data_IF_729042735757
#
_entry.id   IF_729042735757
#
_cell.length_a   1.000
_cell.length_b   1.000
_cell.length_c   1.000
_cell.angle_alpha   90.00
_cell.angle_beta   90.00
_cell.angle_gamma   90.00
#
_symmetry.space_group_name_H-M   'P 1'
#
loop_
_entity.id
_entity.type
_entity.pdbx_description
1 polymer ?
#
# COMPACT_ATOMS: atom_id res chain seq x y z
N UNK A 1 35.31 37.66 -9.95
CA UNK A 1 34.50 36.90 -9.62
C UNK A 1 34.69 35.69 -9.14
N UNK A 2 34.50 35.40 -7.59
CA UNK A 2 35.22 34.37 -7.06
C UNK A 2 33.67 33.11 -7.05
N UNK A 3 33.89 32.16 -7.56
CA UNK A 3 32.71 31.44 -8.49
C UNK A 3 32.40 30.42 -6.96
N UNK A 4 31.28 30.67 -6.32
CA UNK A 4 30.87 29.86 -4.86
C UNK A 4 30.79 28.57 -5.86
N UNK A 5 31.65 27.28 -5.44
CA UNK A 5 31.36 25.93 -5.70
C UNK A 5 30.04 25.22 -5.25
N UNK A 6 29.01 25.30 -5.99
CA UNK A 6 27.82 24.15 -5.62
C UNK A 6 27.95 23.05 -4.86
N UNK A 7 27.73 22.42 -3.82
CA UNK A 7 27.36 21.41 -3.24
C UNK A 7 26.78 20.71 -3.76
N UNK A 8 27.33 18.86 -4.60
CA UNK A 8 25.84 18.25 -5.14
C UNK A 8 24.85 17.96 -3.45
N UNK A 9 23.75 18.04 -3.63
CA UNK A 9 23.66 17.35 -2.14
C UNK A 9 22.93 15.90 -2.99
N UNK A 10 23.76 15.29 -2.61
CA UNK A 10 23.46 13.76 -2.27
C UNK A 10 22.20 13.35 -1.85
N UNK A 11 21.02 13.60 -2.13
CA UNK A 11 20.40 12.90 -1.77
C UNK A 11 19.76 11.49 -1.85
N UNK A 12 19.87 10.86 -0.66
CA UNK A 12 19.50 9.56 -0.74
C UNK A 12 18.36 8.65 -0.71
N UNK A 13 17.83 8.55 -2.25
CA UNK A 13 17.04 7.47 -3.11
C UNK A 13 17.12 6.41 -2.23
N UNK A 14 16.46 6.06 -1.03
CA UNK A 14 16.20 4.66 -0.50
C UNK A 14 15.55 3.80 -1.70
N UNK A 15 16.40 3.44 -2.66
CA UNK A 15 15.62 2.23 -2.83
C UNK A 15 15.28 1.23 -2.46
N UNK A 16 14.07 1.54 -2.39
CA UNK A 16 13.04 0.35 -1.40
C UNK A 16 13.14 -1.13 -2.10
N UNK A 17 14.03 -2.16 -1.73
CA UNK A 17 14.66 -3.38 -2.01
C UNK A 17 12.54 -4.01 -2.26
N UNK A 18 12.16 -4.19 -3.31
CA UNK A 18 11.03 -4.67 -3.72
C UNK A 18 11.01 -6.16 -3.37
N UNK A 19 11.99 -7.01 -3.06
CA UNK A 19 12.48 -8.02 -3.78
C UNK A 19 11.89 -8.71 -2.13
N UNK A 20 11.77 -7.80 -1.17
CA UNK A 20 11.77 -8.07 0.62
C UNK A 20 10.24 -7.80 0.49
N UNK A 21 9.57 -7.34 -0.07
CA UNK A 21 8.00 -6.32 -0.25
C UNK A 21 7.50 -8.14 -0.24
N UNK A 22 6.50 -8.60 0.49
CA UNK A 22 5.63 -9.74 0.91
C UNK A 22 4.23 -9.14 0.30
N UNK A 23 3.67 -9.15 -0.75
CA UNK A 23 2.60 -8.78 -1.56
C UNK A 23 1.48 -9.70 -0.79
N UNK A 24 0.58 -8.87 -0.33
CA UNK A 24 -0.42 -9.95 -0.16
C UNK A 24 -1.78 -9.53 -0.44
N UNK A 25 -3.26 -10.73 0.07
CA UNK A 25 -4.53 -10.51 -0.96
C UNK A 25 -5.02 -9.40 0.09
N UNK A 26 -5.91 -8.13 -0.42
CA UNK A 26 -6.71 -7.66 0.29
C UNK A 26 -6.70 -8.10 1.38
N UNK A 27 -8.10 -9.13 0.88
CA UNK A 27 -9.56 -9.98 2.16
C UNK A 27 -8.05 -10.58 3.10
N UNK A 28 -6.86 -10.70 2.98
CA UNK A 28 -6.22 -11.52 3.91
C UNK A 28 -5.60 -10.19 5.24
N UNK A 29 -6.13 -8.79 4.77
CA UNK A 29 -5.40 -7.56 5.79
C UNK A 29 -6.34 -6.98 6.39
N UNK A 30 -7.48 -6.91 5.36
CA UNK A 30 -8.68 -5.79 5.80
C UNK A 30 -10.49 -6.41 5.61
N UNK A 31 -11.01 -6.59 6.24
CA UNK A 31 -12.29 -7.13 6.62
C UNK A 31 -13.10 -6.60 5.27
N UNK A 32 -14.05 -7.56 4.27
CA UNK A 32 -14.85 -6.97 3.45
C UNK A 32 -16.14 -6.50 4.09
N UNK A 33 -16.50 -5.32 3.52
CA UNK A 33 -18.11 -4.66 3.88
C UNK A 33 -18.81 -5.67 3.96
N UNK A 34 -19.96 -5.78 4.51
CA UNK A 34 -21.08 -5.99 4.47
C UNK A 34 -21.97 -5.82 3.00
N UNK A 35 -22.59 -6.30 2.46
CA UNK A 35 -23.59 -6.46 1.36
C UNK A 35 -24.78 -5.24 1.25
N UNK A 36 -25.14 -5.00 2.96
CA UNK A 36 -26.18 -4.42 3.25
C UNK A 36 -25.61 -2.58 3.64
N UNK A 37 -24.45 -2.85 3.77
CA UNK A 37 -23.91 -1.43 3.95
C UNK A 37 -24.43 -0.38 2.74
N UNK A 38 -24.18 0.66 3.13
CA UNK A 38 -23.91 1.69 2.09
C UNK A 38 -22.55 2.12 1.16
N UNK A 39 -22.61 2.45 0.34
CA UNK A 39 -21.01 2.82 -0.13
C UNK A 39 -20.69 3.91 0.14
N UNK A 40 -21.83 5.06 0.99
CA UNK A 40 -21.13 6.40 1.50
C UNK A 40 -20.58 5.95 2.89
N UNK A 41 -20.75 4.77 3.66
CA UNK A 41 -20.28 3.86 4.71
C UNK A 41 -18.83 3.68 4.49
N UNK A 42 -18.63 3.06 3.47
CA UNK A 42 -17.22 2.21 3.41
C UNK A 42 -15.99 2.75 3.82
N UNK A 43 -15.22 1.83 4.54
CA UNK A 43 -13.63 2.49 4.82
C UNK A 43 -13.14 2.86 4.11
N UNK A 44 -12.41 3.99 4.33
CA UNK A 44 -11.66 4.59 3.10
C UNK A 44 -10.12 4.73 3.84
N UNK A 45 -9.42 3.94 3.16
CA UNK A 45 -7.83 3.42 3.62
C UNK A 45 -6.87 4.71 2.72
N UNK A 46 -5.63 5.33 3.05
CA UNK A 46 -4.58 5.31 2.12
C UNK A 46 -4.01 4.27 1.77
N UNK A 47 -3.60 3.99 0.39
CA UNK A 47 -2.96 3.00 -0.58
C UNK A 47 -2.03 3.88 -0.87
N UNK A 48 -0.52 4.04 -0.11
CA UNK A 48 0.81 4.87 -0.36
C UNK A 48 2.06 3.90 -2.02
N UNK A 49 2.58 4.67 -2.39
CA UNK A 49 3.33 4.18 -3.62
C UNK A 49 2.48 3.00 -4.66
N UNK A 50 1.09 3.55 -4.62
CA UNK A 50 0.49 2.87 -5.57
C UNK A 50 0.88 2.87 -6.66
N UNK A 51 0.62 1.64 -7.80
CA UNK A 51 0.83 1.32 -8.88
C UNK A 51 -0.38 0.45 -9.42
N UNK A 52 -0.97 0.99 -10.50
CA UNK A 52 -2.23 0.59 -11.42
C UNK A 52 -1.21 -0.44 -12.82
N UNK A 53 -1.06 -1.74 -12.74
CA UNK A 53 -1.17 -2.65 -13.41
C UNK A 53 -2.24 -3.34 -13.94
N UNK A 54 -1.51 -3.98 -15.77
CA UNK A 54 -2.72 -4.87 -16.41
C UNK A 54 -3.28 -5.84 -15.46
N UNK A 55 -4.12 -6.47 -16.89
CA UNK A 55 -4.51 -8.31 -16.18
C UNK A 55 -3.12 -9.06 -15.91
N UNK A 56 -2.22 -8.45 -16.65
CA UNK A 56 -0.88 -9.54 -16.54
C UNK A 56 0.37 -8.98 -15.33
N UNK A 57 -0.08 -8.54 -14.46
CA UNK A 57 0.50 -7.99 -13.37
C UNK A 57 1.45 -7.22 -13.71
N UNK A 58 2.47 -6.88 -14.52
CA UNK A 58 3.48 -6.70 -14.58
C UNK A 58 3.76 -5.19 -15.55
N UNK A 59 2.90 -5.05 -16.56
CA UNK A 59 2.70 -3.36 -17.49
C UNK A 59 1.90 -2.83 -16.32
N UNK A 60 3.22 -1.65 -16.29
CA UNK A 60 2.02 -0.09 -15.64
C UNK A 60 0.88 -0.09 -17.21
N UNK A 61 -0.54 0.24 -15.99
CA UNK A 61 -1.37 0.82 -16.73
C UNK A 61 -1.79 2.18 -16.71
N UNK A 62 -2.86 3.05 -17.13
CA UNK A 62 -3.16 4.33 -16.80
C UNK A 62 -4.97 3.07 -16.28
N UNK A 63 -5.02 4.23 -15.20
CA UNK A 63 -6.20 3.84 -14.10
C UNK A 63 -7.76 4.43 -15.13
N UNK A 64 -7.10 5.46 -15.92
CA UNK A 64 -8.72 6.16 -16.20
C UNK A 64 -8.91 5.33 -17.77
N UNK A 65 -8.27 4.29 -18.17
CA UNK A 65 -8.91 3.44 -19.50
C UNK A 65 -9.34 2.28 -19.06
N UNK A 66 -9.87 1.89 -17.21
CA UNK A 66 -10.65 1.20 -16.86
C UNK A 66 -11.72 0.37 -17.31
N UNK A 67 -12.52 1.29 -17.68
CA UNK A 67 -13.44 1.29 -18.69
C UNK A 67 -13.74 0.78 -20.14
N UNK A 68 -12.88 0.79 -20.28
CA UNK A 68 -12.02 0.55 -22.13
C UNK A 68 -11.53 -0.48 -21.87
N UNK A 69 -10.51 -0.83 -21.16
CA UNK A 69 -9.47 -1.70 -20.88
C UNK A 69 -9.69 -2.81 -20.41
N UNK A 70 -11.04 -2.54 -19.30
CA UNK A 70 -11.21 -3.78 -18.49
C UNK A 70 -10.60 -3.57 -16.83
N UNK A 71 -10.55 -4.47 -15.81
CA UNK A 71 -10.19 -4.29 -14.23
C UNK A 71 -8.32 -4.46 -14.46
N UNK A 72 -8.28 -3.36 -13.58
CA UNK A 72 -6.85 -3.13 -13.46
C UNK A 72 -6.93 -4.08 -12.19
N UNK A 73 -5.09 -4.45 -12.06
CA UNK A 73 -4.71 -4.72 -10.61
C UNK A 73 -4.13 -3.53 -9.53
N UNK A 74 -4.40 -2.55 -8.73
CA UNK A 74 -3.96 -1.91 -7.98
C UNK A 74 -3.18 -2.57 -6.95
N UNK A 75 -1.78 -2.45 -6.63
CA UNK A 75 -0.71 -2.73 -5.39
C UNK A 75 -0.08 -1.42 -5.11
N UNK A 76 0.36 -1.53 -3.86
CA UNK A 76 0.75 -0.40 -2.75
C UNK A 76 0.64 -0.97 -1.34
N UNK A 77 1.31 0.30 -0.36
CA UNK A 77 1.43 0.00 0.78
C UNK A 77 0.29 0.76 1.81
N UNK A 78 -0.33 -0.11 1.87
CA UNK A 78 -1.98 -0.36 2.49
C UNK A 78 -1.57 0.59 4.35
N UNK A 79 -1.73 1.83 4.32
CA UNK A 79 -1.88 2.62 5.73
C UNK A 79 -3.26 2.39 6.63
N UNK A 80 -3.11 2.13 8.03
CA UNK A 80 -3.97 1.84 8.71
C UNK A 80 -3.76 2.75 10.22
N UNK A 81 -4.11 3.93 10.16
CA UNK A 81 -3.58 4.86 11.15
C UNK A 81 -4.76 5.51 12.25
N UNK A 82 -5.79 5.21 11.87
CA UNK A 82 -7.19 5.67 12.19
C UNK A 82 -7.41 4.29 13.25
N UNK A 83 -8.09 4.48 14.14
CA UNK A 83 -8.42 3.77 15.82
C UNK A 83 -9.89 2.92 14.72
N UNK A 84 -10.71 3.62 14.22
CA UNK A 84 -11.63 3.54 13.36
C UNK A 84 -11.42 2.20 12.32
N UNK A 85 -10.42 2.80 11.73
CA UNK A 85 -9.67 1.68 10.59
C UNK A 85 -9.11 0.29 11.26
N UNK A 86 -8.46 0.23 12.35
CA UNK A 86 -8.07 -1.16 12.96
C UNK A 86 -9.13 -2.00 13.27
N UNK A 87 -10.34 -1.66 13.08
CA UNK A 87 -11.43 -2.57 13.68
C UNK A 87 -11.87 -3.44 12.52
N UNK A 88 -11.12 -2.78 11.28
CA UNK A 88 -11.66 -3.35 10.15
C UNK A 88 -10.25 -4.52 9.73
N UNK A 89 -9.56 -4.44 10.36
CA UNK A 89 -8.02 -5.44 10.31
C UNK A 89 -8.45 -6.93 10.32
N UNK A 90 -7.89 -7.92 9.44
CA UNK A 90 -8.18 -9.32 10.12
C UNK A 90 -6.93 -9.94 10.27
N UNK A 91 -5.89 -9.20 9.91
CA UNK A 91 -4.45 -9.60 10.20
C UNK A 91 -4.04 -9.08 11.48
N UNK A 92 -4.16 -10.13 11.90
CA UNK A 92 -3.42 -10.97 13.39
C UNK A 92 -2.11 -10.97 13.56
N UNK A 93 -1.32 -10.40 13.65
CA UNK A 93 0.14 -10.36 14.06
C UNK A 93 0.71 -11.97 14.27
N UNK A 94 1.44 -12.30 14.16
CA UNK A 94 1.43 -13.31 14.60
C UNK A 94 2.40 -12.98 16.09
N UNK A 95 1.73 -13.82 17.62
CA UNK A 95 1.76 -13.63 18.90
C UNK A 95 3.62 -13.82 18.53
N UNK A 96 4.43 -12.99 18.89
CA UNK A 96 5.92 -12.70 19.40
C UNK A 96 5.91 -12.46 20.91
N UNK A 97 5.86 -13.74 21.12
CA UNK A 97 6.15 -14.46 22.69
C UNK A 97 7.61 -13.33 23.02
N UNK A 98 7.62 -12.30 23.36
CA UNK A 98 8.53 -11.69 24.39
C UNK A 98 9.07 -12.34 25.20
N UNK A 99 9.77 -13.75 25.37
CA UNK A 99 10.25 -14.41 26.86
C UNK A 99 10.93 -13.51 27.25
N UNK A 100 10.60 -12.71 28.18
CA UNK A 100 10.53 -11.85 29.38
C UNK A 100 12.23 -13.11 29.81
N UNK A 101 13.77 -12.57 29.42
CA UNK A 101 14.43 -13.16 29.86
C UNK A 101 15.14 -12.10 30.99
N UNK A 102 14.93 -12.97 32.86
CA UNK A 102 15.59 -12.98 33.82
C UNK A 102 14.54 -11.07 34.78
#
# INVERSE_FOLDING_TARGET
>A
MAGRRRRASTSSVDTIDESQIRWRQEVSVVRSVPKEESPDDWPIFELRDAVVLNKDGQSLENALHVGIRGPFLVRGNLIIDDVGQRSHRTYTPPYTSRRAAR
#
